data_IF_409584146459
#
_entry.id   IF_409584146459
#
_cell.length_a   1.000
_cell.length_b   1.000
_cell.length_c   1.000
_cell.angle_alpha   90.00
_cell.angle_beta   90.00
_cell.angle_gamma   90.00
#
_symmetry.space_group_name_H-M   'P 1'
#
loop_
_entity.id
_entity.type
_entity.pdbx_description
1 polymer ?
#
# COMPACT_ATOMS: atom_id res chain seq x y z
N UNK A 1 11.17 -22.59 -7.68
CA UNK A 1 10.78 -20.69 -8.62
C UNK A 1 12.08 -20.13 -7.54
N UNK A 2 11.96 -18.92 -8.46
CA UNK A 2 13.03 -17.67 -7.88
C UNK A 2 11.85 -16.90 -6.80
N UNK A 3 12.41 -16.37 -5.71
CA UNK A 3 12.22 -15.59 -5.00
C UNK A 3 13.16 -14.86 -3.72
N UNK A 4 12.63 -13.42 -3.73
CA UNK A 4 13.60 -12.48 -3.16
C UNK A 4 13.09 -12.42 -1.72
N UNK A 5 14.08 -13.17 -0.98
CA UNK A 5 14.12 -13.60 0.42
C UNK A 5 14.80 -13.08 1.77
N UNK A 6 14.02 -12.63 2.90
CA UNK A 6 14.75 -11.79 3.81
C UNK A 6 15.86 -12.67 4.52
N UNK A 7 16.59 -12.44 5.02
CA UNK A 7 17.50 -13.41 5.34
C UNK A 7 18.29 -12.99 6.58
N UNK A 8 18.62 -11.89 6.99
CA UNK A 8 18.81 -10.99 8.41
C UNK A 8 18.81 -9.35 7.93
N UNK A 9 18.68 -8.89 9.21
CA UNK A 9 18.82 -7.40 9.22
C UNK A 9 19.93 -6.89 8.17
N UNK A 10 19.40 -6.00 7.03
CA UNK A 10 20.12 -5.12 6.15
C UNK A 10 20.11 -5.64 4.51
N UNK A 11 19.64 -7.54 4.65
CA UNK A 11 20.25 -8.51 3.77
C UNK A 11 18.97 -9.06 3.40
N UNK A 12 18.51 -8.85 1.96
CA UNK A 12 17.73 -9.80 1.28
C UNK A 12 18.63 -10.62 -0.01
N UNK A 13 18.11 -11.54 -0.68
CA UNK A 13 18.75 -12.39 -1.56
C UNK A 13 17.54 -13.15 -2.48
N UNK A 14 18.12 -12.75 -3.35
CA UNK A 14 17.96 -13.92 -4.62
C UNK A 14 17.60 -15.26 -4.62
N UNK A 15 16.94 -16.21 -4.09
CA UNK A 15 16.83 -17.48 -3.88
C UNK A 15 16.41 -18.47 -4.55
N UNK A 16 16.62 -19.58 -4.82
CA UNK A 16 15.56 -20.41 -5.55
C UNK A 16 14.87 -21.34 -3.76
N UNK A 17 13.64 -21.64 -4.37
CA UNK A 17 12.35 -22.19 -3.06
C UNK A 17 11.45 -22.79 -3.91
N UNK A 18 10.83 -23.77 -3.13
CA UNK A 18 10.09 -24.79 -3.78
C UNK A 18 8.58 -23.95 -3.99
N UNK A 19 7.99 -24.22 -5.15
CA UNK A 19 6.83 -23.53 -5.32
C UNK A 19 5.83 -24.27 -3.95
N UNK A 20 5.25 -23.13 -3.40
CA UNK A 20 3.90 -23.25 -2.33
C UNK A 20 3.05 -24.11 -2.42
N UNK A 21 2.81 -24.63 -1.48
CA UNK A 21 1.76 -25.73 -1.55
C UNK A 21 -0.21 -25.31 -1.00
N UNK A 22 -1.04 -25.97 -0.97
CA UNK A 22 -1.94 -25.74 -0.48
C UNK A 22 -1.89 -26.28 1.33
N UNK A 23 -2.19 -25.38 2.11
CA UNK A 23 -1.72 -25.74 3.60
C UNK A 23 -3.21 -25.84 4.29
N UNK A 24 -3.82 -25.14 3.64
CA UNK A 24 -5.61 -25.15 3.89
C UNK A 24 -6.51 -25.71 3.16
N UNK A 25 -7.64 -25.93 3.59
CA UNK A 25 -8.71 -26.02 2.25
C UNK A 25 -9.26 -24.69 2.00
N UNK A 26 -9.14 -23.81 2.20
CA UNK A 26 -9.15 -21.76 2.00
C UNK A 26 -8.08 -21.22 1.30
N UNK A 27 -7.24 -21.67 1.10
CA UNK A 27 -5.57 -21.51 0.51
C UNK A 27 -5.78 -21.39 -1.27
N UNK A 28 -5.59 -20.08 -1.65
CA UNK A 28 -5.20 -20.67 -2.96
C UNK A 28 -3.42 -20.27 -3.48
N UNK A 29 -2.91 -20.82 -4.37
CA UNK A 29 -1.59 -20.36 -5.05
C UNK A 29 -1.69 -19.57 -6.00
N UNK A 30 -1.16 -18.52 -6.42
CA UNK A 30 -1.47 -17.27 -6.95
C UNK A 30 0.20 -17.24 -7.83
N UNK A 31 0.23 -17.64 -9.21
CA UNK A 31 1.19 -17.17 -10.12
C UNK A 31 1.46 -16.05 -10.08
N UNK A 32 2.42 -15.08 -9.55
CA UNK A 32 2.14 -13.72 -9.76
C UNK A 32 2.63 -13.35 -11.30
N UNK A 33 1.97 -12.38 -12.29
CA UNK A 33 2.58 -11.35 -12.87
C UNK A 33 3.02 -10.47 -12.69
N UNK A 34 2.62 -9.73 -11.54
CA UNK A 34 3.43 -8.59 -11.58
C UNK A 34 3.40 -7.87 -9.76
N UNK A 35 4.43 -7.93 -9.09
CA UNK A 35 4.72 -7.70 -7.63
C UNK A 35 5.40 -5.67 -8.00
N UNK A 36 5.23 -5.50 -6.24
CA UNK A 36 5.65 -3.74 -6.23
C UNK A 36 6.47 -4.16 -5.25
N UNK A 37 7.56 -3.05 -5.11
CA UNK A 37 8.47 -2.61 -4.17
C UNK A 37 7.23 -1.63 -3.40
N UNK A 38 7.56 -1.60 -1.94
CA UNK A 38 6.78 -1.09 -1.08
C UNK A 38 7.93 -0.45 0.09
N UNK A 39 8.03 0.75 0.46
CA UNK A 39 8.55 1.33 1.74
C UNK A 39 8.59 0.33 2.62
N UNK A 40 7.58 -0.56 3.27
CA UNK A 40 7.24 -1.17 4.36
C UNK A 40 8.49 -2.81 4.03
N UNK A 41 8.59 -2.65 3.13
CA UNK A 41 9.64 -4.10 2.87
C UNK A 41 10.91 -3.38 3.52
N UNK A 42 11.10 -2.26 2.95
CA UNK A 42 12.41 -1.24 3.82
C UNK A 42 12.79 -1.38 4.88
N UNK A 43 11.49 -0.79 5.80
CA UNK A 43 11.00 -1.04 7.25
C UNK A 43 11.84 -2.44 7.50
N UNK A 44 11.04 -3.68 6.76
CA UNK A 44 11.42 -5.02 7.28
C UNK A 44 13.28 -5.18 6.65
N UNK A 45 13.56 -4.64 5.89
CA UNK A 45 14.99 -5.20 5.47
C UNK A 45 16.03 -3.90 6.66
N UNK A 46 16.16 -3.21 7.39
CA UNK A 46 16.37 -2.09 8.20
C UNK A 46 15.88 -2.50 9.54
N UNK A 47 14.82 -3.56 10.21
CA UNK A 47 14.88 -4.18 11.62
C UNK A 47 13.52 -3.40 12.15
N UNK A 48 13.31 -2.53 11.35
CA UNK A 48 12.06 -1.78 12.12
C UNK A 48 10.89 -2.68 12.35
N UNK A 49 10.52 -3.36 11.56
CA UNK A 49 9.35 -4.25 12.04
C UNK A 49 9.86 -5.92 12.94
N UNK A 50 9.45 -5.81 14.27
CA UNK A 50 10.29 -6.87 15.01
C UNK A 50 9.42 -8.08 14.54
N UNK A 51 8.77 -7.96 13.88
CA UNK A 51 7.70 -9.39 13.58
C UNK A 51 8.01 -10.00 12.43
N UNK A 52 8.77 -9.35 11.42
CA UNK A 52 9.33 -9.91 10.55
C UNK A 52 10.12 -11.08 10.92
N UNK A 53 10.00 -12.55 10.25
CA UNK A 53 10.29 -13.72 10.17
C UNK A 53 11.52 -13.75 9.08
N UNK A 54 12.75 -14.49 9.91
CA UNK A 54 13.75 -14.73 8.65
C UNK A 54 13.56 -15.68 7.81
N UNK A 55 13.98 -15.75 6.69
CA UNK A 55 13.77 -16.75 5.27
C UNK A 55 12.51 -16.85 4.99
N UNK A 56 11.49 -16.19 4.96
CA UNK A 56 10.25 -15.59 4.47
C UNK A 56 11.00 -14.66 3.11
N UNK A 57 10.04 -15.38 1.95
CA UNK A 57 9.66 -14.43 0.87
C UNK A 57 9.38 -12.82 1.20
N UNK A 58 9.89 -11.70 0.45
CA UNK A 58 9.39 -10.68 1.03
C UNK A 58 8.28 -9.81 0.15
N UNK A 59 7.62 -9.02 -0.13
CA UNK A 59 6.73 -8.18 -0.88
C UNK A 59 5.38 -8.85 -0.38
N UNK A 60 4.20 -7.76 -0.77
CA UNK A 60 2.98 -7.77 -0.33
C UNK A 60 2.12 -6.68 -1.33
N UNK A 61 2.59 -6.68 -2.20
CA UNK A 61 1.74 -5.89 -3.62
C UNK A 61 2.13 -7.00 -4.53
N UNK A 62 0.78 -7.28 -5.07
CA UNK A 62 1.00 -8.38 -6.25
C UNK A 62 -0.38 -8.56 -6.77
N UNK A 63 -0.48 -8.43 -8.46
CA UNK A 63 -1.53 -9.53 -9.10
C UNK A 63 -0.60 -10.48 -10.00
N UNK A 64 -2.09 -11.30 -10.07
CA UNK A 64 -1.50 -12.61 -10.54
C UNK A 64 -2.63 -13.15 -10.99
N UNK A 65 -2.36 -14.62 -11.47
CA UNK A 65 -3.60 -15.76 -12.00
C UNK A 65 -3.47 -16.87 -10.90
N UNK A 66 -4.57 -17.15 -10.38
CA UNK A 66 -4.96 -18.00 -9.54
C UNK A 66 -4.53 -19.73 -10.18
N UNK A 67 -3.39 -20.21 -9.45
CA UNK A 67 -2.69 -21.54 -10.16
C UNK A 67 -4.02 -22.78 -9.72
N UNK A 68 -3.90 -22.61 -8.34
CA UNK A 68 -4.21 -23.94 -7.83
C UNK A 68 -5.70 -23.38 -6.58
N UNK A 69 -6.28 -23.69 -6.05
CA UNK A 69 -7.33 -23.22 -4.87
C UNK A 69 -7.95 -24.90 -4.07
N UNK A 70 -7.78 -24.32 -2.74
CA UNK A 70 -7.99 -25.41 -1.82
C UNK A 70 -10.00 -25.88 -1.93
N UNK A 71 -9.71 -26.77 -1.09
CA UNK A 71 -11.07 -27.48 -1.40
C UNK A 71 -12.27 -26.31 -0.95
N UNK A 72 -12.51 -25.54 -0.07
CA UNK A 72 -13.34 -24.72 0.29
C UNK A 72 -13.18 -23.36 -0.23
N UNK A 73 -12.01 -22.97 -0.77
CA UNK A 73 -12.23 -21.74 -1.91
C UNK A 73 -13.78 -21.80 -3.25
N UNK A 74 -14.37 -20.74 -2.75
CA UNK A 74 -15.14 -20.36 -3.64
C UNK A 74 -15.34 -19.05 -4.55
N UNK A 75 -14.66 -17.93 -4.07
CA UNK A 75 -15.01 -16.92 -4.58
C UNK A 75 -14.04 -16.50 -5.74
N UNK A 76 -12.78 -17.51 -5.98
CA UNK A 76 -11.87 -17.42 -7.17
C UNK A 76 -11.33 -19.21 -7.84
N UNK A 77 -10.74 -19.51 -9.13
CA UNK A 77 -11.05 -20.31 -9.79
C UNK A 77 -9.66 -20.20 -10.20
N UNK A 78 -9.50 -21.92 -10.59
CA UNK A 78 -7.51 -21.37 -11.42
C UNK A 78 -8.12 -20.72 -12.63
N UNK A 79 -6.90 -19.80 -13.19
CA UNK A 79 -6.91 -19.01 -14.59
C UNK A 79 -7.77 -17.75 -14.36
N UNK A 80 -8.13 -17.45 -12.93
CA UNK A 80 -8.84 -16.12 -12.15
C UNK A 80 -7.64 -15.17 -12.76
N UNK A 81 -7.83 -13.86 -12.89
CA UNK A 81 -6.86 -12.91 -12.51
C UNK A 81 -7.43 -12.24 -11.41
N UNK A 82 -6.51 -11.89 -10.71
CA UNK A 82 -6.55 -11.54 -9.19
C UNK A 82 -5.64 -10.29 -8.92
N UNK A 83 -6.01 -9.41 -7.86
CA UNK A 83 -5.50 -8.86 -6.96
C UNK A 83 -5.00 -9.14 -5.81
N UNK A 84 -3.86 -9.79 -4.73
CA UNK A 84 -4.00 -9.77 -3.55
C UNK A 84 -3.67 -8.82 -2.96
N UNK A 85 -4.69 -8.78 -1.56
CA UNK A 85 -4.68 -8.07 -0.56
C UNK A 85 -3.28 -8.32 0.79
N UNK A 86 -3.29 -6.90 0.49
CA UNK A 86 -1.78 -7.18 1.84
C UNK A 86 -2.20 -7.75 3.44
N UNK A 87 -3.57 -7.57 3.87
CA UNK A 87 -4.24 -7.78 5.08
C UNK A 87 -5.27 -9.42 4.67
N UNK A 88 -4.37 -10.45 4.76
CA UNK A 88 -5.22 -11.84 5.16
C UNK A 88 -6.22 -11.88 6.29
N UNK A 89 -7.32 -12.60 6.42
CA UNK A 89 -8.42 -12.50 7.55
C UNK A 89 -8.88 -13.65 7.75
N UNK A 90 -9.11 -14.27 9.01
CA UNK A 90 -10.01 -15.68 9.44
C UNK A 90 -11.11 -15.13 8.91
N UNK A 91 -11.99 -14.10 9.47
CA UNK A 91 -13.17 -13.94 9.23
C UNK A 91 -14.15 -14.19 10.64
N UNK A 92 -13.31 -14.88 11.33
CA UNK A 92 -14.45 -15.51 12.37
C UNK A 92 -13.49 -15.08 13.96
N UNK A 93 -12.44 -14.47 14.37
CA UNK A 93 -12.41 -13.99 15.41
C UNK A 93 -12.82 -13.00 15.76
N UNK A 94 -12.97 -11.96 17.05
CA UNK A 94 -13.61 -11.22 17.74
C UNK A 94 -13.42 -9.55 16.93
N UNK A 95 -12.17 -9.62 15.98
CA UNK A 95 -11.66 -8.45 15.91
C UNK A 95 -12.68 -8.40 14.00
N UNK A 96 -11.99 -10.12 13.21
CA UNK A 96 -13.14 -9.75 11.91
C UNK A 96 -13.79 -9.47 12.06
N UNK A 97 -15.02 -9.94 13.57
CA UNK A 97 -16.52 -10.17 12.73
C UNK A 97 -17.34 -8.58 13.45
N UNK A 98 -16.06 -7.35 13.67
CA UNK A 98 -16.52 -6.32 13.42
C UNK A 98 -15.59 -5.32 13.02
N UNK A 99 -15.34 -5.93 11.70
CA UNK A 99 -14.52 -5.11 10.80
C UNK A 99 -13.30 -4.72 10.93
N UNK A 100 -12.55 -5.14 12.12
CA UNK A 100 -11.21 -4.89 12.62
C UNK A 100 -10.11 -6.08 12.05
N UNK A 101 -10.18 -5.89 10.70
CA UNK A 101 -9.73 -7.66 9.90
C UNK A 101 -8.11 -7.41 10.19
N UNK A 102 -7.47 -6.36 10.21
CA UNK A 102 -6.12 -5.76 10.01
C UNK A 102 -5.51 -6.54 11.72
N UNK A 103 -6.41 -6.33 12.92
CA UNK A 103 -5.81 -7.54 13.93
C UNK A 103 -6.26 -8.34 13.58
N UNK A 104 -6.58 -9.33 12.82
CA UNK A 104 -6.97 -10.56 13.07
C UNK A 104 -6.44 -11.30 13.90
N UNK A 105 -6.91 -12.39 14.79
CA UNK A 105 -5.71 -13.18 15.79
C UNK A 105 -5.29 -14.36 15.27
N UNK A 106 -5.19 -14.33 13.90
CA UNK A 106 -4.92 -15.90 12.98
C UNK A 106 -3.24 -15.88 13.00
N UNK A 107 -2.67 -16.79 13.16
CA UNK A 107 -1.16 -16.48 12.38
C UNK A 107 -0.82 -16.02 11.48
N UNK A 108 -1.67 -16.49 10.46
CA UNK A 108 -1.44 -15.84 8.70
C UNK A 108 -2.68 -14.90 8.34
N UNK A 109 -3.11 -14.22 9.43
CA UNK A 109 -4.03 -13.02 9.96
C UNK A 109 -3.18 -11.86 9.66
N UNK A 110 -4.09 -10.24 9.63
CA UNK A 110 -3.19 -9.21 9.47
C UNK A 110 -2.55 -9.07 8.20
N UNK A 111 -1.21 -8.09 8.23
CA UNK A 111 -0.07 -8.01 7.43
C UNK A 111 0.89 -9.23 7.69
N UNK A 112 0.22 -10.41 6.90
CA UNK A 112 1.35 -11.77 7.23
C UNK A 112 1.84 -11.97 6.04
N UNK A 113 1.76 -11.74 4.69
CA UNK A 113 2.09 -12.02 3.61
C UNK A 113 3.70 -10.86 3.14
N UNK A 114 4.68 -11.80 3.29
CA UNK A 114 5.90 -11.05 2.44
C UNK A 114 6.13 -10.26 4.47
N UNK A 115 6.18 -10.90 5.49
CA UNK A 115 6.40 -9.98 6.74
C UNK A 115 6.54 -11.69 7.64
N UNK A 116 5.45 -12.63 7.86
CA UNK A 116 5.70 -13.41 8.94
C UNK A 116 5.15 -14.75 7.90
N UNK A 117 4.73 -14.86 6.99
CA UNK A 117 4.63 -16.07 5.74
C UNK A 117 4.95 -15.43 4.22
N UNK A 118 5.25 -16.63 3.70
CA UNK A 118 6.01 -15.95 2.22
C UNK A 118 5.19 -15.16 1.03
N UNK A 119 5.31 -13.78 0.83
CA UNK A 119 4.85 -12.65 0.34
C UNK A 119 5.49 -12.96 -1.52
N UNK A 120 4.89 -11.94 -2.14
CA UNK A 120 4.68 -12.03 -3.91
C UNK A 120 6.10 -11.71 -4.41
N UNK A 121 7.06 -11.02 -4.02
CA UNK A 121 8.14 -10.77 -4.63
C UNK A 121 8.76 -12.18 -5.27
N UNK A 122 8.15 -13.11 -6.05
CA UNK A 122 8.70 -14.21 -6.43
C UNK A 122 7.77 -14.80 -7.43
N UNK A 123 7.73 -15.89 -8.14
CA UNK A 123 6.87 -16.47 -9.22
C UNK A 123 5.74 -17.02 -8.81
N UNK A 124 5.47 -17.33 -7.66
CA UNK A 124 4.31 -17.88 -7.21
C UNK A 124 4.58 -17.69 -5.81
N UNK A 125 3.07 -16.96 -4.87
CA UNK A 125 2.64 -16.77 -3.53
C UNK A 125 1.44 -18.04 -3.23
N UNK A 126 1.17 -18.10 -2.05
CA UNK A 126 0.34 -18.94 -1.24
C UNK A 126 -0.68 -17.97 -0.20
N UNK A 127 -1.69 -17.92 -0.82
CA UNK A 127 -2.51 -16.92 -0.17
C UNK A 127 -3.55 -17.58 0.66
N UNK A 128 -3.13 -17.14 2.24
CA UNK A 128 -4.38 -17.94 3.18
C UNK A 128 -5.60 -17.30 3.15
N UNK A 129 -6.75 -17.78 3.32
CA UNK A 129 -8.51 -17.42 3.68
C UNK A 129 -8.87 -16.48 1.91
N UNK A 130 -8.26 -17.59 0.88
CA UNK A 130 -8.59 -16.66 -0.51
C UNK A 130 -9.83 -16.27 -0.81
N UNK A 131 -10.92 -16.16 -0.44
CA UNK A 131 -12.17 -16.05 -0.22
C UNK A 131 -12.25 -14.59 0.02
N UNK A 132 -10.99 -14.06 0.88
CA UNK A 132 -11.35 -12.31 1.17
C UNK A 132 -9.82 -12.19 1.00
N UNK A 133 -8.94 -12.72 0.66
CA UNK A 133 -7.27 -12.60 0.33
C UNK A 133 -6.82 -12.15 -1.07
N UNK A 134 -8.28 -12.27 -2.13
CA UNK A 134 -8.10 -12.49 -3.19
C UNK A 134 -9.71 -11.05 -3.98
N UNK A 135 -8.82 -10.48 -4.50
CA UNK A 135 -10.09 -9.49 -5.55
C UNK A 135 -10.12 -10.44 -7.11
N UNK A 136 -11.22 -10.37 -8.21
CA UNK A 136 -10.92 -10.55 -9.05
C UNK A 136 -10.87 -9.20 -9.56
N UNK A 137 -9.76 -9.47 -10.92
CA UNK A 137 -9.68 -8.21 -11.79
C UNK A 137 -10.67 -8.06 -13.09
N UNK A 138 -10.98 -6.86 -13.13
CA UNK A 138 -12.30 -6.98 -14.33
C UNK A 138 -11.30 -7.35 -15.85
N UNK A 139 -11.76 -7.79 -16.92
CA UNK A 139 -11.19 -7.79 -17.96
C UNK A 139 -10.56 -6.95 -18.52
N UNK A 140 -11.29 -5.63 -18.13
CA UNK A 140 -11.10 -3.96 -18.86
C UNK A 140 -10.19 -3.44 -17.95
N UNK A 141 -9.62 -4.31 -16.98
CA UNK A 141 -9.04 -3.21 -15.88
C UNK A 141 -7.04 -4.18 -16.34
N UNK A 142 -5.92 -3.51 -16.63
CA UNK A 142 -4.94 -4.63 -16.62
C UNK A 142 -4.35 -4.68 -15.31
N UNK A 143 -3.34 -5.70 -15.68
CA UNK A 143 -2.36 -6.19 -14.14
C UNK A 143 -1.42 -4.59 -13.53
N UNK A 144 -1.48 -3.78 -14.33
CA UNK A 144 -0.88 -2.27 -13.84
C UNK A 144 -1.38 -1.84 -13.19
N UNK A 145 -2.86 -1.44 -13.96
CA UNK A 145 -3.65 -0.60 -12.73
C UNK A 145 -4.14 -1.24 -11.32
N UNK A 146 -4.34 -2.64 -11.61
CA UNK A 146 -4.76 -3.12 -10.29
C UNK A 146 -3.67 -3.41 -9.39
N UNK A 147 -2.45 -3.37 -9.45
CA UNK A 147 -1.14 -3.85 -9.36
C UNK A 147 -1.38 -3.25 -7.67
N UNK A 148 -1.62 -2.02 -7.40
CA UNK A 148 -1.22 -1.15 -6.26
C UNK A 148 -2.71 -1.03 -5.01
N UNK A 149 -3.69 -1.45 -6.01
CA UNK A 149 -5.10 -1.99 -5.02
C UNK A 149 -4.90 -2.79 -4.00
N UNK A 150 -4.28 -3.80 -3.59
CA UNK A 150 -4.22 -4.38 -2.74
C UNK A 150 -3.61 -3.95 -1.40
N UNK A 151 -3.05 -2.47 -1.25
CA UNK A 151 -1.89 -2.41 -0.32
C UNK A 151 -1.61 -0.50 -0.50
N UNK A 152 -1.10 -0.10 -1.25
CA UNK A 152 -1.24 1.61 -1.22
C UNK A 152 -2.70 2.19 -1.83
N UNK A 153 -2.80 1.53 -2.97
CA UNK A 153 -3.97 2.47 -3.07
C UNK A 153 -5.23 2.20 -1.88
N UNK A 154 -5.10 0.82 -1.12
CA UNK A 154 -6.30 0.66 -0.29
C UNK A 154 -5.96 1.70 0.80
N UNK A 155 -4.91 1.45 1.14
CA UNK A 155 -4.17 2.39 2.36
C UNK A 155 -4.94 4.17 2.52
N UNK A 156 -4.63 4.44 1.06
CA UNK A 156 -5.03 5.67 0.88
C UNK A 156 -6.82 5.96 0.60
N UNK A 157 -7.60 4.98 0.27
CA UNK A 157 -8.93 4.40 0.48
C UNK A 157 -9.38 4.49 1.86
N UNK A 158 -8.43 3.86 2.59
CA UNK A 158 -8.96 3.63 4.02
C UNK A 158 -8.70 4.92 4.89
N UNK A 159 -7.55 5.30 4.46
CA UNK A 159 -7.08 7.02 5.46
C UNK A 159 -8.47 8.14 4.59
N UNK A 160 -8.30 8.07 3.66
CA UNK A 160 -9.53 9.08 3.45
C UNK A 160 -10.91 8.45 4.14
N UNK A 161 -11.08 7.38 3.88
CA UNK A 161 -12.26 6.91 5.02
C UNK A 161 -12.56 7.17 6.02
N UNK A 162 -11.37 6.68 7.11
CA UNK A 162 -11.74 6.92 8.40
C UNK A 162 -11.14 8.34 8.95
N UNK A 163 -10.96 9.77 8.33
CA UNK A 163 -10.99 10.85 8.14
C UNK A 163 -12.39 11.39 7.79
N UNK A 164 -13.21 11.31 7.63
CA UNK A 164 -14.25 11.56 7.63
C UNK A 164 -14.61 12.65 6.94
N UNK A 165 -13.69 13.03 5.87
CA UNK A 165 -13.75 14.31 4.63
C UNK A 165 -15.28 14.91 4.35
N UNK A 166 -14.87 16.11 4.27
CA UNK A 166 -15.97 16.33 3.71
C UNK A 166 -16.53 17.18 2.77
N UNK A 167 -17.08 17.69 1.69
CA UNK A 167 -16.89 19.03 0.65
C UNK A 167 -16.06 20.66 1.52
N UNK A 168 -16.86 20.49 2.37
CA UNK A 168 -16.17 22.09 2.88
C UNK A 168 -14.36 22.20 3.90
N UNK A 169 -14.16 20.79 3.76
CA UNK A 169 -12.86 20.54 4.27
C UNK A 169 -11.99 21.22 3.43
N UNK A 170 -10.77 21.89 3.93
CA UNK A 170 -9.10 21.65 3.57
C UNK A 170 -8.25 20.76 4.47
N UNK A 171 -8.23 20.21 2.99
CA UNK A 171 -7.85 18.97 3.39
C UNK A 171 -5.97 19.27 3.39
N UNK A 172 -4.83 18.96 4.10
CA UNK A 172 -3.70 18.64 4.07
C UNK A 172 -2.85 17.18 3.96
N UNK A 173 -2.24 16.83 3.23
CA UNK A 173 -1.55 15.16 3.29
C UNK A 173 -0.26 16.25 2.92
N UNK A 174 0.84 15.54 4.13
CA UNK A 174 1.95 15.46 4.53
C UNK A 174 2.85 14.26 3.53
N UNK A 175 3.18 14.61 2.84
CA UNK A 175 4.45 13.32 1.34
C UNK A 175 3.48 13.22 0.49
N UNK A 176 4.19 13.20 -0.80
CA UNK A 176 3.61 13.05 -2.32
C UNK A 176 4.48 11.99 -2.30
N UNK A 177 4.61 10.57 -1.02
CA UNK A 177 5.23 9.19 -2.11
C UNK A 177 4.45 8.55 -2.65
N UNK A 178 4.76 7.13 -3.08
CA UNK A 178 3.30 6.55 -3.79
C UNK A 178 2.06 6.28 -2.63
N UNK A 179 2.21 6.31 -0.93
CA UNK A 179 1.15 6.24 -0.32
C UNK A 179 0.30 7.84 0.02
N UNK A 180 1.35 9.11 -0.46
CA UNK A 180 0.72 10.04 -0.06
C UNK A 180 -0.39 10.05 -1.91
N UNK A 181 0.75 9.99 -2.97
CA UNK A 181 -0.36 10.42 -3.88
C UNK A 181 -1.60 9.24 -4.06
N UNK A 182 -1.32 7.83 -3.79
CA UNK A 182 -2.76 7.44 -3.26
C UNK A 182 -3.87 7.56 -2.67
N UNK A 183 -2.86 8.79 -1.75
CA UNK A 183 -4.58 8.80 -0.46
C UNK A 183 -5.08 10.41 -1.22
N UNK A 184 -4.19 11.20 -1.99
CA UNK A 184 -4.66 11.90 -2.68
C UNK A 184 -6.06 11.71 -3.66
N UNK A 185 -5.36 11.03 -4.31
CA UNK A 185 -6.56 10.18 -5.27
C UNK A 185 -7.84 9.87 -4.97
N UNK A 186 -8.00 9.22 -3.87
CA UNK A 186 -9.04 8.98 -2.52
C UNK A 186 -9.44 10.32 -1.99
N UNK A 187 -8.16 10.92 -1.98
CA UNK A 187 -8.99 12.53 -0.95
C UNK A 187 -10.02 13.09 -2.60
N UNK A 188 -9.29 13.38 -3.23
CA UNK A 188 -10.24 14.03 -4.79
C UNK A 188 -11.70 13.62 -4.58
N UNK A 189 -11.67 12.33 -4.43
CA UNK A 189 -13.46 11.46 -5.32
C UNK A 189 -14.37 12.03 -3.87
N UNK A 190 -13.80 12.59 -2.45
CA UNK A 190 -14.08 13.12 -1.88
C UNK A 190 -14.80 15.00 -1.80
N UNK A 191 -14.17 14.76 -3.01
CA UNK A 191 -14.31 16.68 -3.24
C UNK A 191 -14.32 17.82 -2.38
N UNK A 192 -13.16 17.78 -1.54
CA UNK A 192 -13.09 18.89 -0.05
C UNK A 192 -12.24 19.97 -1.23
N UNK A 193 -13.42 20.88 -0.12
CA UNK A 193 -13.45 22.70 -0.65
C UNK A 193 -11.37 22.76 -1.17
N UNK A 194 -10.93 22.62 -0.26
CA UNK A 194 -9.29 22.89 -0.74
C UNK A 194 -8.64 21.61 -0.26
N UNK A 195 -7.58 21.33 -1.68
CA UNK A 195 -6.68 20.27 -1.03
C UNK A 195 -5.05 20.68 -1.21
N UNK A 196 -4.54 20.41 0.03
CA UNK A 196 -2.46 21.13 0.08
C UNK A 196 -2.19 19.76 0.16
N UNK A 197 -0.94 19.77 -0.66
CA UNK A 197 0.14 18.86 -0.38
C UNK A 197 1.39 19.22 -0.25
N UNK A 198 2.20 18.85 0.79
CA UNK A 198 3.10 19.12 1.56
C UNK A 198 4.26 18.22 1.07
N UNK A 199 5.04 18.65 0.18
CA UNK A 199 6.56 17.67 -0.11
C UNK A 199 7.21 18.44 -0.07
N UNK A 200 8.82 17.53 -0.12
CA UNK A 200 10.29 18.04 0.32
C UNK A 200 10.52 18.06 -1.46
N UNK A 201 9.75 16.85 -2.04
CA UNK A 201 10.95 16.48 -3.52
C UNK A 201 10.59 17.31 -4.64
N UNK A 202 11.69 18.20 -5.21
CA UNK A 202 11.01 19.40 -6.12
C UNK A 202 10.60 18.34 -7.06
N UNK A 203 10.88 17.05 -7.67
CA UNK A 203 10.21 16.17 -8.39
C UNK A 203 9.07 15.90 -8.28
N UNK A 204 9.25 15.06 -7.06
CA UNK A 204 7.17 14.99 -6.49
C UNK A 204 6.76 15.86 -6.41
N UNK A 205 6.77 17.38 -6.27
CA UNK A 205 6.37 18.24 -6.03
C UNK A 205 5.75 18.80 -7.52
N UNK A 206 6.72 18.67 -8.30
CA UNK A 206 6.36 18.85 -9.84
C UNK A 206 5.12 17.79 -10.16
N UNK A 207 5.70 16.60 -9.98
CA UNK A 207 4.61 15.49 -10.70
C UNK A 207 2.97 16.32 -9.96
N UNK A 208 2.89 16.57 -8.71
CA UNK A 208 1.54 16.90 -7.79
C UNK A 208 1.14 17.92 -8.86
N UNK A 209 1.83 18.71 -8.91
CA UNK A 209 1.59 20.54 -9.66
C UNK A 209 1.25 20.27 -10.82
N UNK A 210 1.62 19.13 -11.91
CA UNK A 210 1.38 19.39 -13.59
C UNK A 210 0.66 17.96 -13.74
N UNK A 211 -0.05 17.15 -12.89
CA UNK A 211 -1.12 16.33 -12.82
C UNK A 211 -2.31 16.25 -11.94
N UNK A 212 -2.37 17.46 -10.97
CA UNK A 212 -3.21 17.93 -10.52
C UNK A 212 -3.52 19.67 -10.33
N UNK A 213 -3.58 20.04 -11.21
CA UNK A 213 -3.08 21.17 -11.35
C UNK A 213 -4.52 22.22 -10.03
N UNK A 214 -5.09 21.31 -9.56
CA UNK A 214 -6.27 21.76 -8.79
C UNK A 214 -5.52 21.59 -7.26
N UNK A 215 -4.57 21.58 -7.15
CA UNK A 215 -4.04 20.86 -5.81
C UNK A 215 -2.74 21.81 -5.11
N UNK A 216 -3.20 22.51 -4.22
CA UNK A 216 -2.03 23.26 -4.17
C UNK A 216 -0.98 22.29 -3.21
N UNK A 217 0.27 23.17 -3.73
CA UNK A 217 1.60 22.33 -3.00
C UNK A 217 2.67 22.97 -2.26
N UNK A 218 2.71 22.87 -0.91
CA UNK A 218 2.99 23.74 -0.28
C UNK A 218 4.82 22.97 0.24
N UNK A 219 6.09 23.95 0.17
CA UNK A 219 7.28 23.07 0.46
C UNK A 219 7.40 23.43 2.33
N UNK A 220 7.63 22.66 3.24
CA UNK A 220 7.94 22.21 4.37
C UNK A 220 8.12 23.39 5.24
N UNK A 221 8.86 23.72 4.63
CA UNK A 221 9.92 25.31 5.72
C UNK A 221 8.46 26.38 5.47
N UNK A 222 7.53 26.36 4.59
CA UNK A 222 6.47 27.42 4.73
C UNK A 222 5.11 26.74 4.68
N UNK A 223 5.09 25.35 5.17
CA UNK A 223 3.74 24.79 4.95
C UNK A 223 2.95 25.29 6.12
N UNK A 224 3.14 25.53 7.16
CA UNK A 224 1.99 25.61 8.57
C UNK A 224 1.53 27.48 7.94
N UNK A 225 2.05 28.35 7.36
CA UNK A 225 2.20 29.69 6.90
C UNK A 225 0.90 29.68 5.43
N UNK A 226 1.65 28.64 4.95
CA UNK A 226 0.49 28.54 3.50
C UNK A 226 -0.32 28.02 4.19
N UNK A 227 -0.59 26.52 4.88
CA UNK A 227 -2.00 26.40 5.50
C UNK A 227 -2.93 27.37 6.01
N UNK A 228 -2.43 28.23 6.95
CA UNK A 228 -2.99 29.11 7.66
C UNK A 228 -3.57 30.31 6.62
N UNK A 229 -3.11 30.55 5.69
CA UNK A 229 -2.93 31.15 4.37
C UNK A 229 -4.77 31.32 3.54
N UNK A 230 -4.03 29.70 3.70
CA UNK A 230 -5.23 28.97 2.63
C UNK A 230 -6.37 27.82 3.33
N UNK A 231 -6.70 28.47 4.57
CA UNK A 231 -7.84 27.59 5.38
C UNK A 231 -8.25 28.81 5.70
N UNK A 232 -9.85 28.34 6.15
CA UNK A 232 -10.79 29.29 6.23
C UNK A 232 -11.20 29.39 8.33
N UNK A 233 -10.24 28.60 8.82
CA UNK A 233 -10.60 28.23 10.05
C UNK A 233 -9.45 28.63 10.31
N UNK A 234 -8.09 28.75 10.47
CA UNK A 234 -7.03 28.90 11.18
C UNK A 234 -6.25 27.61 11.32
N UNK A 235 -6.12 26.59 9.99
CA UNK A 235 -5.65 25.21 9.98
C UNK A 235 -6.12 24.73 8.94
N UNK A 236 -5.98 23.16 8.78
CA UNK A 236 -6.66 22.21 8.17
C UNK A 236 -7.52 21.64 8.82
N UNK A 237 -8.61 21.05 8.05
CA UNK A 237 -9.95 20.63 9.03
C UNK A 237 -9.82 18.94 9.21
N UNK A 238 -8.87 18.41 8.29
CA UNK A 238 -8.51 17.15 7.94
C UNK A 238 -6.81 17.36 7.91
N UNK A 239 -5.97 16.26 8.04
CA UNK A 239 -4.55 16.43 7.99
C UNK A 239 -3.96 15.13 7.58
N UNK A 240 -3.52 14.36 6.88
CA UNK A 240 -3.38 12.98 6.63
C UNK A 240 -1.27 13.29 6.36
N UNK A 241 -1.02 12.80 7.87
CA UNK A 241 0.23 12.10 7.71
C UNK A 241 0.79 11.23 7.00
N UNK A 242 1.32 10.95 5.92
CA UNK A 242 2.10 9.95 5.04
C UNK A 242 3.76 9.98 4.57
N UNK A 243 4.12 10.44 5.30
CA UNK A 243 5.62 10.48 5.22
C UNK A 243 6.98 10.31 6.61
N UNK A 244 5.91 9.70 7.21
CA UNK A 244 7.07 9.46 8.95
C UNK A 244 7.95 9.69 9.36
N UNK A 245 7.99 11.19 9.62
CA UNK A 245 9.42 11.28 10.10
C UNK A 245 8.78 12.46 11.35
N UNK A 246 9.58 12.21 12.64
CA UNK A 246 9.35 13.47 13.53
C UNK A 246 8.75 14.76 13.24
N UNK A 247 9.97 15.76 12.27
CA UNK A 247 9.22 17.20 11.89
C UNK A 247 7.91 16.67 11.10
N UNK A 248 7.46 15.79 10.26
CA UNK A 248 6.15 15.37 9.28
C UNK A 248 5.09 14.94 10.73
N UNK A 249 5.26 14.49 11.59
CA UNK A 249 4.85 14.36 12.93
C UNK A 249 4.15 15.45 13.63
N UNK A 250 5.33 16.01 14.09
CA UNK A 250 5.02 17.76 14.19
C UNK A 250 4.17 18.44 13.57
N UNK A 251 4.68 18.80 12.16
CA UNK A 251 3.89 19.72 11.05
C UNK A 251 2.24 19.29 11.10
N UNK A 252 1.71 17.58 11.29
CA UNK A 252 0.34 17.53 11.11
C UNK A 252 -0.47 17.97 11.96
N UNK A 253 0.22 17.73 13.53
CA UNK A 253 -0.43 18.64 14.60
C UNK A 253 -0.79 20.15 14.58
N UNK A 254 0.56 20.87 13.66
CA UNK A 254 0.66 22.22 14.31
C UNK A 254 -0.15 22.85 13.06
N UNK A 255 -0.43 21.87 11.85
CA UNK A 255 -0.98 22.60 10.81
C UNK A 255 -2.61 22.43 10.61
N UNK A 256 -3.16 21.85 12.24
CA UNK A 256 -4.06 21.39 12.00
C UNK A 256 -5.15 22.42 12.56
N UNK A 257 -6.74 22.96 11.95
CA UNK A 257 -6.91 23.72 12.92
C UNK A 257 -8.15 23.13 14.59
N UNK A 258 -8.30 23.82 15.30
CA UNK A 258 -8.88 23.25 16.45
C UNK A 258 -9.90 22.47 16.28
N UNK A 259 -9.82 21.46 16.84
CA UNK A 259 -11.51 20.41 16.03
C UNK A 259 -11.10 19.64 15.24
N UNK A 260 -9.86 19.21 14.54
CA UNK A 260 -9.61 19.14 13.31
C UNK A 260 -9.06 17.14 13.50
N UNK A 261 -9.39 16.50 12.71
CA UNK A 261 -9.16 15.39 12.67
C UNK A 261 -7.30 15.17 11.96
N UNK A 262 -6.77 14.36 13.08
CA UNK A 262 -5.30 14.27 11.87
C UNK A 262 -4.83 12.33 12.14
N UNK A 263 -5.51 12.29 10.70
CA UNK A 263 -4.74 10.83 10.63
C UNK A 263 -3.15 10.09 10.65
N UNK A 264 -2.73 9.35 10.90
CA UNK A 264 -1.58 9.18 10.78
C UNK A 264 -1.99 7.97 10.12
N UNK A 265 -0.93 7.64 8.46
CA UNK A 265 -0.86 6.88 8.04
C UNK A 265 0.38 5.89 7.98
N UNK A 266 1.45 7.14 8.00
CA UNK A 266 2.70 6.70 7.76
C UNK A 266 3.02 5.30 8.96
N UNK A 267 4.52 4.96 8.88
CA UNK A 267 4.95 3.83 9.36
C UNK A 267 6.15 4.72 9.74
N UNK A 268 6.21 4.66 11.62
CA UNK A 268 7.61 5.29 12.47
C UNK A 268 8.58 4.21 12.83
N UNK A 269 9.82 5.21 12.73
CA UNK A 269 10.88 3.47 13.08
C UNK A 269 10.70 3.87 14.50
N UNK A 270 10.79 5.24 15.06
CA UNK A 270 10.75 5.69 16.21
C UNK A 270 9.68 6.26 17.10
N UNK A 271 9.35 6.20 18.72
CA UNK A 271 8.49 6.96 19.13
C UNK A 271 8.40 8.21 19.05
N UNK A 272 7.20 8.78 18.94
CA UNK A 272 7.09 10.03 18.35
C UNK A 272 6.44 10.77 19.62
N UNK A 273 7.03 12.07 19.94
CA UNK A 273 6.29 12.75 21.38
C UNK A 273 5.23 13.63 21.13
N UNK A 274 3.85 13.41 21.66
CA UNK A 274 2.69 14.37 21.65
C UNK A 274 3.03 15.21 22.69
N UNK A 275 3.40 17.07 22.75
CA UNK A 275 3.01 17.75 23.93
C UNK A 275 1.60 18.18 23.87
N UNK A 276 1.40 17.31 25.32
CA UNK A 276 -0.19 17.91 25.50
C UNK A 276 -0.08 19.33 25.96
N UNK A 277 0.91 20.05 26.75
CA UNK A 277 0.55 21.34 27.30
C UNK A 277 0.06 22.24 26.11
N UNK A 278 1.26 22.15 24.97
CA UNK A 278 0.72 22.79 23.42
C UNK A 278 -0.54 22.43 22.70
N UNK A 279 -1.48 21.06 23.07
CA UNK A 279 -2.39 20.87 22.68
C UNK A 279 -3.27 20.96 23.08
N UNK A 280 -3.32 21.44 24.70
CA UNK A 280 -4.63 21.78 25.08
C UNK A 280 -5.01 23.28 24.25
N UNK A 281 -6.56 22.71 24.70
CA UNK A 281 -7.52 23.65 23.34
C UNK A 281 -7.78 23.41 22.31
N UNK A 282 -6.95 22.92 21.66
CA UNK A 282 -6.65 22.38 20.04
C UNK A 282 -8.07 21.35 20.24
N UNK A 283 -8.13 20.07 20.67
CA UNK A 283 -9.18 19.23 20.80
C UNK A 283 -8.97 18.55 19.68
N UNK A 284 -8.19 17.98 19.46
CA UNK A 284 -7.44 17.31 18.01
C UNK A 284 -8.41 15.77 17.99
N UNK A 285 -8.58 15.28 17.26
CA UNK A 285 -8.98 13.79 17.01
C UNK A 285 -7.99 13.20 16.26
N UNK A 286 -6.73 12.66 17.00
CA UNK A 286 -6.03 11.49 16.56
C UNK A 286 -6.20 10.13 15.90
N UNK A 287 -6.29 9.68 14.79
CA UNK A 287 -6.83 8.53 14.20
C UNK A 287 -5.68 7.70 13.88
N UNK A 288 -5.22 6.20 14.03
CA UNK A 288 -3.69 5.46 13.83
C UNK A 288 -4.64 4.30 13.12
N UNK A 289 -3.60 3.44 12.21
CA UNK A 289 -3.81 2.20 12.34
C UNK A 289 -3.52 1.68 10.92
N UNK A 290 -3.45 0.43 10.74
CA UNK A 290 -2.70 0.13 9.30
C UNK A 290 -4.29 -0.26 8.49
N UNK A 291 -4.03 0.13 7.14
CA UNK A 291 -4.53 -0.06 6.46
C UNK A 291 -5.93 -1.88 6.82
N UNK A 292 -7.05 -1.76 6.29
CA UNK A 292 -7.85 -2.92 6.92
C UNK A 292 -8.17 -4.10 5.41
N UNK A 293 -7.68 -3.23 4.01
CA UNK A 293 -7.93 -3.64 2.92
C UNK A 293 -9.28 -4.37 2.07
N UNK A 294 -10.25 -3.88 3.17
CA UNK A 294 -11.79 -4.65 3.08
C UNK A 294 -12.32 -3.90 1.86
N UNK A 295 -11.69 -2.58 0.98
CA UNK A 295 -12.67 -1.95 0.00
C UNK A 295 -11.50 -1.87 -1.51
N UNK A 296 -10.97 -3.18 -1.62
CA UNK A 296 -10.27 -3.62 -2.77
C UNK A 296 -11.35 -4.06 -4.32
N UNK A 297 -12.21 -4.43 -3.32
CA UNK A 297 -13.60 -4.82 -4.90
C UNK A 297 -14.13 -3.02 -5.37
N UNK A 298 -14.31 -2.42 -3.91
CA UNK A 298 -14.72 -1.41 -4.77
C UNK A 298 -13.79 -0.01 -5.36
N UNK A 299 -12.25 -0.13 -5.13
CA UNK A 299 -11.27 0.09 -5.57
C UNK A 299 -11.01 -0.06 -6.73
N UNK A 300 -11.29 -1.50 -7.23
CA UNK A 300 -11.71 -2.17 -9.03
C UNK A 300 -12.42 -1.56 -9.27
N UNK A 301 -13.65 -1.38 -9.26
CA UNK A 301 -15.01 -0.85 -9.58
C UNK A 301 -14.63 0.98 -10.21
N UNK A 302 -13.78 1.63 -8.93
CA UNK A 302 -13.81 2.80 -9.37
C UNK A 302 -12.24 3.41 -10.48
N UNK A 303 -11.51 2.09 -10.80
CA UNK A 303 -10.59 1.99 -11.95
C UNK A 303 -11.04 1.52 -13.23
N UNK A 304 -12.16 0.19 -13.00
CA UNK A 304 -12.84 0.60 -14.62
C UNK A 304 -13.78 1.41 -15.24
N UNK A 305 -14.12 2.10 -13.65
CA UNK A 305 -15.16 3.78 -14.32
C UNK A 305 -14.03 4.21 -14.71
N UNK A 306 -12.84 4.47 -14.68
CA UNK A 306 -11.66 5.55 -14.71
C UNK A 306 -12.09 6.69 -14.13
N UNK A 307 -12.25 6.48 -12.71
CA UNK A 307 -12.01 7.77 -11.78
C UNK A 307 -10.80 7.33 -10.86
N UNK A 308 -9.96 6.50 -11.05
CA UNK A 308 -8.90 6.03 -10.32
C UNK A 308 -7.67 5.68 -11.27
N UNK A 309 -6.83 6.34 -11.49
CA UNK A 309 -5.72 5.80 -12.57
C UNK A 309 -4.23 5.60 -11.30
N UNK A 310 -3.66 4.64 -11.08
CA UNK A 310 -2.20 4.39 -10.60
C UNK A 310 -1.31 4.39 -11.11
N UNK A 311 -1.59 4.07 -12.86
CA UNK A 311 -0.58 3.31 -13.98
C UNK A 311 0.69 4.52 -13.99
N UNK A 312 0.47 6.14 -13.87
CA UNK A 312 1.62 6.86 -13.97
C UNK A 312 2.69 6.95 -12.50
N UNK A 313 2.16 6.50 -11.73
CA UNK A 313 3.34 5.98 -10.44
C UNK A 313 4.37 4.85 -10.34
N UNK A 314 4.15 3.65 -11.36
CA UNK A 314 4.83 2.85 -11.84
C UNK A 314 5.88 3.44 -12.95
N UNK A 315 6.97 4.24 -12.45
CA UNK A 315 8.33 4.95 -12.88
C UNK A 315 8.83 3.90 -13.49
N UNK A 316 9.19 2.43 -12.90
CA UNK A 316 10.36 1.58 -13.11
C UNK A 316 9.88 0.35 -13.19
N UNK A 317 10.04 -0.46 -14.06
CA UNK A 317 10.15 -2.23 -14.02
C UNK A 317 10.67 -2.61 -14.17
N UNK A 318 10.91 -3.97 -13.54
CA UNK A 318 12.30 -4.87 -13.32
C UNK A 318 11.52 -6.37 -13.93
N UNK A 319 12.39 -7.59 -14.69
CA UNK A 319 12.14 -8.81 -14.20
C UNK A 319 12.89 -9.23 -12.58
N UNK A 320 12.02 -9.50 -12.07
CA UNK A 320 12.23 -10.90 -11.04
C UNK A 320 13.76 -11.09 -10.78
N UNK A 321 14.56 -11.31 -11.59
CA UNK A 321 15.90 -11.84 -11.65
C UNK A 321 16.44 -10.34 -11.54
N UNK A 322 16.27 -9.09 -11.65
CA UNK A 322 16.86 -7.86 -11.77
C UNK A 322 16.58 -7.24 -10.41
N UNK A 323 15.74 -7.78 -9.53
CA UNK A 323 14.98 -6.92 -8.39
C UNK A 323 15.82 -6.71 -7.20
N UNK A 324 17.28 -6.85 -7.37
CA UNK A 324 18.51 -6.02 -5.87
C UNK A 324 18.64 -4.99 -7.09
N UNK A 325 18.77 -5.00 -8.09
CA UNK A 325 18.51 -3.24 -8.82
C UNK A 325 17.67 -2.74 -9.08
N UNK A 326 16.67 -3.52 -8.73
CA UNK A 326 14.92 -2.33 -8.42
C UNK A 326 15.26 -2.10 -6.60
N UNK A 327 15.55 -2.64 -6.46
CA UNK A 327 15.63 -2.08 -4.58
C UNK A 327 16.49 -1.09 -4.67
N UNK A 328 17.96 -1.04 -5.20
CA UNK A 328 18.81 0.14 -4.99
C UNK A 328 18.41 1.08 -5.81
N UNK A 329 17.36 0.94 -6.88
CA UNK A 329 17.00 2.15 -7.28
C UNK A 329 15.76 2.85 -6.52
N UNK A 330 15.09 2.27 -5.95
CA UNK A 330 13.89 2.72 -4.88
C UNK A 330 14.34 2.76 -3.55
N UNK A 331 15.36 2.34 -2.76
CA UNK A 331 15.80 2.68 -1.60
C UNK A 331 16.39 3.97 -1.92
N UNK A 332 17.43 4.09 -2.56
CA UNK A 332 18.26 5.43 -2.99
C UNK A 332 17.35 6.12 -3.72
N UNK A 333 16.22 6.17 -3.76
CA UNK A 333 15.65 7.14 -4.50
C UNK A 333 15.85 7.60 -5.95
N UNK A 334 16.33 6.84 -6.78
CA UNK A 334 17.41 7.40 -7.98
C UNK A 334 15.97 7.26 -8.95
N UNK A 335 16.57 8.20 -10.12
CA UNK A 335 16.13 8.73 -11.12
C UNK A 335 14.63 8.54 -11.43
N UNK A 336 13.85 9.38 -10.23
CA UNK A 336 13.16 9.85 -10.00
C UNK A 336 12.36 8.79 -10.08
N UNK A 337 12.17 7.43 -9.07
CA UNK A 337 11.59 6.93 -8.96
C UNK A 337 10.17 7.43 -8.03
N UNK A 338 9.18 6.67 -8.22
CA UNK A 338 7.90 6.65 -7.47
C UNK A 338 7.81 5.23 -6.90
N UNK A 339 6.74 4.55 -7.71
CA UNK A 339 7.13 3.16 -7.86
C UNK A 339 7.71 1.96 -8.62
N UNK A 340 8.51 0.77 -8.38
CA UNK A 340 8.68 0.02 -9.11
C UNK A 340 7.93 -1.57 -9.27
N UNK A 341 7.80 -1.72 -10.24
CA UNK A 341 6.86 -3.12 -10.73
C UNK A 341 8.03 -4.19 -10.75
N UNK A 342 7.96 -5.50 -10.69
CA UNK A 342 8.60 -6.55 -10.96
C UNK A 342 7.56 -7.51 -11.38
N UNK A 343 8.28 -7.64 -12.35
CA UNK A 343 7.59 -8.72 -13.89
C UNK A 343 8.00 -10.03 -13.03
N UNK A 344 6.79 -11.12 -12.93
CA UNK A 344 6.94 -12.23 -13.02
C UNK A 344 7.39 -13.24 -13.90
N UNK A 345 8.75 -13.98 -13.25
CA UNK A 345 9.33 -14.43 -14.81
C UNK A 345 8.20 -15.49 -15.47
N UNK A 346 7.73 -14.94 -16.65
CA UNK A 346 6.92 -15.11 -17.47
C UNK A 346 7.67 -16.82 -18.03
N UNK A 347 7.13 -18.00 -17.19
CA UNK A 347 7.70 -19.46 -18.05
C UNK A 347 6.67 -19.07 -19.27
N UNK A 348 7.74 -19.29 -20.83
CA UNK A 348 7.02 -19.54 -22.00
C UNK A 348 6.33 -21.28 -21.45
N UNK A 349 4.95 -21.02 -22.14
CA UNK A 349 4.43 -22.51 -21.99
C UNK A 349 5.67 -23.28 -22.86
N UNK A 350 5.94 -24.70 -22.17
CA UNK A 350 7.33 -25.33 -22.95
C UNK A 350 5.69 -26.34 -23.53
N UNK A 351 5.85 -25.83 -24.62
CA UNK A 351 5.06 -26.76 -25.95
C UNK A 351 5.77 -28.11 -25.76
N UNK A 352 5.47 -28.99 -24.70
CA UNK A 352 5.64 -30.36 -25.48
C UNK A 352 4.92 -30.71 -26.48
N UNK A 353 5.93 -31.04 -27.86
CA UNK A 353 5.05 -31.56 -28.79
C UNK A 353 4.07 -32.69 -28.38
N UNK A 354 3.54 -33.30 -28.36
CA UNK A 354 2.62 -34.90 -28.19
C UNK A 354 3.83 -35.74 -29.37
N UNK A 355 4.74 -36.19 -28.28
CA UNK A 355 5.23 -37.89 -29.77
C UNK A 355 4.26 -38.19 -30.00
N UNK A 356 4.53 -38.30 -31.55
CA UNK A 356 3.74 -39.16 -32.17
C UNK A 356 4.11 -40.32 -32.00
N UNK A 357 3.27 -41.64 -32.50
CA UNK A 357 3.50 -42.69 -32.10
C UNK A 357 4.57 -43.38 -33.25
#
# INVERSE_FOLDING_TARGET
MLAYTYIEQGKFELREKPIPEIKDSRDAIVRVTLGSICSSDLHIKHGSVPRAVSGITVGHEMVGVVEKVGADVTAVKPGDRVTVNVETFCGECFFCRRGYVNNCTDPNGGWALGCRIDGGQAEYVRVPYADRGLNHIPDTVSDEQALLVGDVLATGFWAARISEITEDDTVLIIGAGPTGICTLLCVLLKKPRRIIVCEKSPERARFVRQRYPEVLVADPENCKEFVLRNSDHGGADVVLEVAGSEDTFRLAWDCARPNAIVTIVALYDKPQLLPLPDMYGKNLTFKTGGVDGCDCAEILNLIEEGKIDTTPLITHKFPLNEIEEAYRIFENRLDGVIKVAIEGNLIKPVFVLPHTP
#
